data_IF_099743407316
#
_entry.id   IF_099743407316
#
_cell.length_a   1.000
_cell.length_b   1.000
_cell.length_c   1.000
_cell.angle_alpha   90.00
_cell.angle_beta   90.00
_cell.angle_gamma   90.00
#
_symmetry.space_group_name_H-M   'P 1'
#
loop_
_entity.id
_entity.type
_entity.pdbx_description
1 polymer ?
#
# COMPACT_ATOMS: atom_id res chain seq x y z
N UNK A 1 -16.81 2.28 8.84
CA UNK A 1 -15.87 3.62 9.04
C UNK A 1 -14.66 2.91 7.60
N UNK A 2 -14.25 4.25 7.08
CA UNK A 2 -12.94 3.51 6.29
C UNK A 2 -11.70 3.35 7.21
N UNK A 3 -11.15 2.03 6.66
CA UNK A 3 -10.34 1.43 7.38
C UNK A 3 -8.78 2.42 7.27
N UNK A 4 -8.88 3.27 8.84
CA UNK A 4 -7.91 4.53 8.92
C UNK A 4 -6.35 3.54 9.07
N UNK A 5 -6.21 2.54 8.97
CA UNK A 5 -5.13 1.94 8.77
C UNK A 5 -4.41 1.58 7.95
N UNK A 6 -5.85 0.95 6.56
CA UNK A 6 -5.12 0.75 5.31
C UNK A 6 -4.92 2.37 4.71
N UNK A 7 -5.66 3.08 4.86
CA UNK A 7 -5.19 4.55 4.15
C UNK A 7 -3.63 4.56 4.84
N UNK A 8 -3.33 4.00 5.95
CA UNK A 8 -2.02 4.95 6.76
C UNK A 8 -1.00 3.87 5.70
N UNK A 9 -1.24 2.79 5.33
CA UNK A 9 -0.58 1.99 4.91
C UNK A 9 0.05 2.21 3.16
N UNK A 10 -1.20 2.83 2.69
CA UNK A 10 -1.40 3.21 1.61
C UNK A 10 0.16 4.52 1.40
N UNK A 11 -0.22 5.39 2.51
CA UNK A 11 0.53 6.51 2.23
C UNK A 11 1.96 6.32 3.01
N UNK A 12 2.20 5.33 3.79
CA UNK A 12 3.64 5.00 4.39
C UNK A 12 4.19 3.93 2.85
N UNK A 13 3.59 2.98 2.40
CA UNK A 13 4.11 2.72 1.26
C UNK A 13 4.50 3.94 0.48
N UNK A 14 3.59 4.75 0.12
CA UNK A 14 3.93 5.57 -1.40
C UNK A 14 5.13 6.32 -1.14
N UNK A 15 5.72 7.10 0.72
CA UNK A 15 6.99 7.14 0.96
C UNK A 15 8.02 6.47 0.34
N UNK A 16 7.65 5.15 0.68
CA UNK A 16 8.48 4.22 0.82
C UNK A 16 8.93 3.85 -1.08
N UNK A 17 8.01 4.22 -2.05
CA UNK A 17 7.98 4.31 -3.52
C UNK A 17 8.90 5.29 -3.60
N UNK A 18 8.74 6.61 -3.35
CA UNK A 18 9.39 7.98 -3.02
C UNK A 18 11.25 7.26 -2.98
N UNK A 19 11.65 6.70 -2.19
CA UNK A 19 12.57 6.24 -1.40
C UNK A 19 13.24 4.86 -2.78
N UNK A 20 12.14 4.97 -3.74
CA UNK A 20 13.14 4.31 -4.73
C UNK A 20 12.71 2.44 -4.29
N UNK A 21 12.48 2.06 -3.64
CA UNK A 21 12.58 0.67 -2.54
C UNK A 21 11.16 -0.30 -3.55
N UNK A 22 9.69 0.54 -3.91
CA UNK A 22 9.17 -0.38 -3.91
C UNK A 22 7.94 -0.18 -5.26
N UNK A 23 7.68 -1.02 -5.84
CA UNK A 23 6.44 -0.73 -6.57
C UNK A 23 5.02 -0.62 -5.91
N UNK A 24 4.60 0.14 -6.22
CA UNK A 24 3.00 0.13 -5.57
C UNK A 24 1.89 0.31 -6.39
N UNK A 25 0.54 -0.19 -6.51
CA UNK A 25 -0.43 -0.32 -7.49
C UNK A 25 -1.84 -0.55 -6.62
N UNK A 26 -2.61 1.07 -6.85
CA UNK A 26 -3.91 1.02 -5.87
C UNK A 26 -5.40 0.42 -6.86
N UNK A 27 -5.87 -0.31 -6.65
CA UNK A 27 -7.43 -0.19 -7.12
C UNK A 27 -7.86 -0.19 -6.44
N UNK A 28 -9.14 0.45 -6.72
CA UNK A 28 -10.65 0.55 -6.64
C UNK A 28 -11.91 -0.04 -7.16
N UNK A 29 -13.14 -0.01 -7.02
CA UNK A 29 -13.86 -0.43 -7.70
C UNK A 29 -14.27 -0.08 -9.28
N UNK A 30 -13.53 1.03 -9.68
CA UNK A 30 -13.73 1.57 -10.95
C UNK A 30 -12.73 1.66 -11.71
N UNK A 31 -11.26 1.59 -10.83
CA UNK A 31 -9.81 2.37 -11.32
C UNK A 31 -8.45 1.97 -10.94
N UNK A 32 -7.30 1.59 -11.74
CA UNK A 32 -6.65 1.34 -11.14
C UNK A 32 -5.14 2.22 -11.40
N UNK A 33 -4.17 2.63 -10.36
CA UNK A 33 -3.43 3.47 -10.24
C UNK A 33 -2.22 3.20 -9.93
N UNK A 34 -0.94 3.63 -10.81
CA UNK A 34 0.44 3.27 -10.11
C UNK A 34 0.82 4.13 -9.64
N UNK A 35 1.32 4.11 -8.41
CA UNK A 35 1.97 4.77 -7.80
C UNK A 35 3.13 5.92 -8.55
N UNK A 36 3.82 5.44 -9.71
CA UNK A 36 4.22 6.15 -10.18
C UNK A 36 3.69 7.36 -11.55
N UNK A 37 2.05 7.37 -11.43
CA UNK A 37 1.42 8.27 -12.44
C UNK A 37 0.58 9.10 -11.36
N UNK A 38 1.00 8.64 -9.78
CA UNK A 38 -0.21 9.85 -8.34
C UNK A 38 1.07 10.88 -8.56
N UNK A 39 0.37 12.25 -8.53
CA UNK A 39 0.95 13.48 -7.77
C UNK A 39 0.33 14.13 -6.82
N UNK A 40 -0.41 13.63 -6.33
CA UNK A 40 -1.44 13.61 -4.99
C UNK A 40 -1.92 12.13 -4.21
N UNK A 41 -1.12 12.06 -3.57
CA UNK A 41 -1.76 10.41 -2.84
C UNK A 41 -2.85 10.88 -1.71
N UNK A 42 -2.85 11.81 -0.56
CA UNK A 42 -3.90 12.25 0.19
C UNK A 42 -4.92 12.47 -0.41
N UNK A 43 -5.04 13.53 -1.28
CA UNK A 43 -6.23 13.36 -2.06
C UNK A 43 -6.83 12.61 -3.15
N UNK A 44 -6.08 11.00 -3.39
CA UNK A 44 -6.82 10.45 -4.16
C UNK A 44 -6.96 8.87 -2.95
N UNK A 45 -6.70 8.57 -1.92
CA UNK A 45 -6.97 7.81 -0.85
C UNK A 45 -8.67 8.37 -0.60
N UNK A 46 -8.65 9.75 -0.13
CA UNK A 46 -9.69 10.70 0.33
C UNK A 46 -11.42 10.28 -0.88
N UNK A 47 -10.62 10.66 -1.85
CA UNK A 47 -12.07 10.58 -3.19
C UNK A 47 -11.89 9.00 -3.97
N UNK A 48 -11.02 8.10 -4.15
CA UNK A 48 -11.20 6.89 -4.67
C UNK A 48 -11.25 5.70 -4.20
N UNK A 49 -11.30 6.01 -3.08
CA UNK A 49 -11.85 4.64 -1.80
C UNK A 49 -11.25 3.63 -2.62
N UNK A 50 -9.82 3.32 -2.62
CA UNK A 50 -9.14 1.95 -2.66
C UNK A 50 -9.71 0.48 -1.71
N UNK A 51 -9.60 -0.66 -2.33
CA UNK A 51 -10.13 -1.69 -1.36
C UNK A 51 -8.85 -2.76 -1.81
N UNK A 52 -8.19 -2.32 -2.47
CA UNK A 52 -6.53 -2.87 -2.54
C UNK A 52 -5.53 -2.45 -2.89
N UNK A 53 -4.43 -2.67 -2.55
CA UNK A 53 -3.17 -2.29 -2.58
C UNK A 53 -2.16 -3.39 -3.05
N UNK A 54 -2.20 -3.42 -4.34
CA UNK A 54 -0.67 -4.35 -4.81
C UNK A 54 0.44 -3.95 -4.30
N UNK A 55 2.10 -4.44 -3.43
CA UNK A 55 3.12 -3.73 -3.72
C UNK A 55 3.89 -4.88 -3.77
N UNK A 56 4.97 -4.59 -4.36
CA UNK A 56 5.92 -5.42 -5.10
C UNK A 56 7.74 -4.63 -4.54
N UNK A 57 8.23 -5.26 -3.49
CA UNK A 57 9.63 -4.93 -3.05
C UNK A 57 10.57 -4.90 -4.65
N UNK A 58 11.10 -4.20 -4.72
CA UNK A 58 12.58 -4.25 -5.82
C UNK A 58 13.68 -4.86 -5.49
N UNK A 59 13.65 -4.81 -4.00
CA UNK A 59 14.67 -5.28 -3.22
C UNK A 59 15.11 -6.84 -2.94
N UNK A 60 13.56 -7.26 -2.86
CA UNK A 60 13.47 -8.85 -2.63
C UNK A 60 12.70 -9.66 -4.00
N UNK A 61 11.82 -8.45 -4.11
CA UNK A 61 11.26 -9.29 -5.43
C UNK A 61 9.66 -9.49 -5.09
N UNK A 62 9.96 -9.59 -3.46
CA UNK A 62 8.85 -10.32 -2.90
C UNK A 62 7.66 -9.55 -2.95
N UNK A 63 6.36 -9.80 -3.48
CA UNK A 63 5.03 -9.64 -3.85
C UNK A 63 3.77 -9.47 -2.91
N UNK A 64 2.99 -8.56 -2.79
CA UNK A 64 1.77 -9.08 -1.70
C UNK A 64 0.36 -7.88 -1.95
N UNK A 65 -0.79 -8.42 -2.38
CA UNK A 65 -1.89 -8.07 -2.58
C UNK A 65 -3.04 -8.19 -1.00
N UNK A 66 -2.67 -6.30 -0.56
CA UNK A 66 -3.60 -6.29 0.44
C UNK A 66 -4.99 -5.83 0.33
N UNK A 67 -6.10 -6.47 0.82
CA UNK A 67 -7.47 -5.72 0.73
C UNK A 67 -7.60 -5.21 1.74
N UNK A 68 -8.23 -4.27 1.64
CA UNK A 68 -8.68 -3.38 2.81
C UNK A 68 -9.60 -4.37 4.13
N UNK A 69 -9.92 -4.97 3.84
CA UNK A 69 -10.76 -6.31 4.64
C UNK A 69 -9.73 -7.22 5.04
N UNK A 70 -8.78 -7.53 4.52
CA UNK A 70 -8.09 -8.61 5.29
C UNK A 70 -6.50 -8.08 6.01
N UNK A 71 -6.44 -6.78 5.64
CA UNK A 71 -5.44 -6.12 6.69
C UNK A 71 -6.11 -6.28 8.27
N UNK A 72 -4.88 -7.42 8.63
CA UNK A 72 -4.90 -7.03 10.15
C UNK A 72 -4.23 -6.20 10.73
N UNK A 73 -3.03 -6.06 10.47
CA UNK A 73 -1.56 -4.80 11.03
C UNK A 73 -0.59 -4.63 9.49
N UNK A 74 0.05 -3.82 10.35
CA UNK A 74 1.63 -3.63 9.54
C UNK A 74 2.46 -2.42 10.66
N UNK A 75 3.85 -2.33 10.26
CA UNK A 75 4.76 -2.20 10.86
C UNK A 75 5.99 -1.85 9.77
N UNK A 76 5.97 -0.55 9.88
CA UNK A 76 7.49 0.26 9.00
C UNK A 76 8.64 0.10 10.11
N UNK A 77 9.68 -0.52 9.48
CA UNK A 77 10.79 -0.10 10.23
C UNK A 77 12.21 0.11 9.47
N UNK A 78 11.96 1.50 9.85
CA UNK A 78 12.65 3.00 8.91
C UNK A 78 14.46 2.06 9.18
N UNK A 79 15.59 1.62 10.58
CA UNK A 79 16.40 1.05 10.05
C UNK A 79 16.38 0.07 8.89
N UNK A 80 15.55 -0.42 8.64
CA UNK A 80 15.49 -1.89 7.50
C UNK A 80 14.90 -1.42 6.20
N UNK A 81 14.22 -0.12 6.09
CA UNK A 81 13.33 0.42 4.40
C UNK A 81 12.75 -0.79 4.25
N UNK A 82 11.99 -1.67 5.08
CA UNK A 82 10.77 -2.74 4.92
C UNK A 82 9.58 -2.13 5.47
N UNK A 83 8.13 -2.73 5.08
CA UNK A 83 7.27 -3.08 5.29
C UNK A 83 6.80 -4.33 5.92
N UNK A 84 6.58 -4.40 6.65
CA UNK A 84 6.01 -5.82 7.09
C UNK A 84 4.27 -5.57 7.21
N UNK A 85 3.72 -6.71 6.79
CA UNK A 85 2.32 -6.61 6.44
C UNK A 85 1.54 -8.11 7.19
N UNK A 86 0.97 -7.82 7.60
CA UNK A 86 0.22 -9.20 8.27
C UNK A 86 -1.31 -8.93 7.74
N UNK A 87 -1.78 -9.69 7.23
CA UNK A 87 -3.00 -10.33 6.49
C UNK A 87 -4.17 -11.17 7.19
N UNK A 88 -5.50 -11.56 7.72
CA UNK A 88 -6.00 -12.26 8.05
C UNK A 88 -5.82 -13.98 7.45
N UNK A 89 -5.77 -13.77 6.17
CA UNK A 89 -6.06 -15.07 5.61
C UNK A 89 -4.90 -15.48 4.70
N UNK A 90 -3.68 -14.87 4.40
CA UNK A 90 -2.75 -15.40 4.10
C UNK A 90 -1.43 -16.07 5.09
N UNK A 91 -1.72 -17.48 4.64
CA UNK A 91 -0.84 -17.97 5.21
C UNK A 91 0.58 -18.78 4.31
#
# INVERSE_FOLDING_TARGET
>A
MKNEKFKNLILDAYEKFKEGNIVGILYSTVSTHWFSDMKDIDGFVEECNPDMLHLKSKLTGNEIDVYESELENYKIKASESTIYIKCKNKM
#
